data_IF_377859663491
#
_entry.id   IF_377859663491
#
_cell.length_a   1.000
_cell.length_b   1.000
_cell.length_c   1.000
_cell.angle_alpha   90.00
_cell.angle_beta   90.00
_cell.angle_gamma   90.00
#
_symmetry.space_group_name_H-M   'P 1'
#
loop_
_entity.id
_entity.type
_entity.pdbx_description
1 polymer ?
#
# COMPACT_ATOMS: atom_id res chain seq x y z
N UNK A 1 -47.52 -22.67 -3.93
CA UNK A 1 -47.50 -21.58 -2.63
C UNK A 1 -46.35 -20.85 -2.81
N UNK A 2 -46.69 -19.70 -3.39
CA UNK A 2 -45.80 -18.51 -3.84
C UNK A 2 -45.29 -17.88 -2.34
N UNK A 3 -43.66 -17.71 -2.10
CA UNK A 3 -43.23 -17.03 -0.98
C UNK A 3 -43.54 -15.28 -1.26
N UNK A 4 -44.28 -15.17 0.13
CA UNK A 4 -44.74 -13.92 0.33
C UNK A 4 -43.37 -12.92 0.33
N UNK A 5 -43.17 -12.11 -0.78
CA UNK A 5 -42.03 -11.48 -1.02
C UNK A 5 -42.36 -10.51 0.52
N UNK A 6 -41.01 -10.39 1.19
CA UNK A 6 -40.87 -9.29 2.08
C UNK A 6 -41.13 -8.36 2.22
N UNK A 7 -41.44 -7.40 2.57
CA UNK A 7 -42.08 -5.72 2.36
C UNK A 7 -40.39 -5.46 2.63
N UNK A 8 -39.93 -4.90 0.95
CA UNK A 8 -38.35 -4.12 1.27
C UNK A 8 -38.33 -3.42 2.23
N UNK A 9 -36.78 -2.97 3.12
CA UNK A 9 -36.92 -1.76 3.88
C UNK A 9 -37.04 -0.34 3.33
N UNK A 10 -36.92 -0.10 1.43
CA UNK A 10 -37.64 0.91 0.95
C UNK A 10 -39.32 1.59 1.06
N UNK A 11 -39.64 0.02 0.92
CA UNK A 11 -41.74 -0.15 0.75
C UNK A 11 -41.76 0.30 2.52
N UNK A 12 -41.59 0.14 3.20
CA UNK A 12 -41.73 0.82 4.83
C UNK A 12 -42.06 2.09 4.94
N UNK A 13 -40.48 2.93 4.09
CA UNK A 13 -40.28 4.27 4.21
C UNK A 13 -41.82 5.12 3.77
N UNK A 14 -41.81 6.42 4.36
CA UNK A 14 -43.03 7.21 3.81
C UNK A 14 -43.03 7.68 2.56
N UNK A 15 -44.03 7.84 1.78
CA UNK A 15 -44.13 7.59 0.08
C UNK A 15 -43.32 8.67 -0.28
N UNK A 16 -43.05 10.14 0.84
CA UNK A 16 -42.20 10.99 -0.03
C UNK A 16 -40.91 10.79 0.23
N UNK A 17 -40.54 10.05 1.04
CA UNK A 17 -38.64 9.79 1.76
C UNK A 17 -38.72 8.79 0.71
N UNK A 18 -39.40 7.69 0.01
CA UNK A 18 -39.32 6.73 -1.10
C UNK A 18 -39.17 7.52 -2.32
N UNK A 19 -40.00 8.57 -2.90
CA UNK A 19 -39.72 9.14 -4.09
C UNK A 19 -38.27 10.24 -3.86
N UNK A 20 -37.84 10.60 -2.99
CA UNK A 20 -36.67 11.24 -2.82
C UNK A 20 -35.28 10.69 -2.74
N UNK A 21 -35.32 9.50 -2.24
CA UNK A 21 -34.30 8.42 -2.02
C UNK A 21 -34.12 7.68 -3.88
N UNK A 22 -35.16 7.81 -4.38
CA UNK A 22 -35.29 7.31 -5.49
C UNK A 22 -34.41 8.52 -6.93
N UNK A 23 -34.83 9.46 -6.46
CA UNK A 23 -34.23 10.42 -7.25
C UNK A 23 -32.98 10.88 -6.98
N UNK A 24 -32.40 10.80 -5.86
CA UNK A 24 -31.02 10.97 -5.54
C UNK A 24 -30.11 9.32 -6.03
N UNK A 25 -30.81 8.61 -5.74
CA UNK A 25 -30.37 7.18 -6.39
C UNK A 25 -29.69 7.46 -7.82
N UNK A 26 -31.08 8.12 -8.52
CA UNK A 26 -31.41 8.49 -9.96
C UNK A 26 -30.03 9.48 -10.44
N UNK A 27 -29.98 10.28 -9.34
CA UNK A 27 -28.71 11.84 -9.57
C UNK A 27 -27.21 11.01 -9.04
N UNK A 28 -27.40 10.83 -8.49
CA UNK A 28 -25.68 9.75 -8.20
C UNK A 28 -25.63 8.52 -9.20
N UNK A 29 -26.72 7.50 -9.73
CA UNK A 29 -26.16 7.13 -11.12
C UNK A 29 -25.56 7.60 -11.86
N UNK A 30 -26.48 8.88 -11.96
CA UNK A 30 -26.12 9.69 -13.81
C UNK A 30 -24.44 10.53 -13.46
N UNK A 31 -24.17 10.63 -12.29
CA UNK A 31 -23.39 11.21 -11.58
C UNK A 31 -21.72 10.14 -11.92
N UNK A 32 -22.13 9.01 -11.50
CA UNK A 32 -21.46 7.85 -11.61
C UNK A 32 -21.12 7.10 -12.83
N UNK A 33 -22.20 7.19 -13.67
CA UNK A 33 -21.67 6.80 -15.21
C UNK A 33 -20.53 8.10 -15.92
N UNK A 34 -20.89 9.64 -15.31
CA UNK A 34 -20.11 10.54 -16.08
C UNK A 34 -18.93 10.00 -15.31
N UNK A 35 -18.55 10.06 -14.10
CA UNK A 35 -17.09 9.18 -13.37
C UNK A 35 -16.57 8.00 -14.00
N UNK A 36 -17.62 7.17 -15.04
CA UNK A 36 -16.75 6.27 -15.35
C UNK A 36 -16.68 5.87 -16.58
N UNK A 37 -16.75 7.48 -17.03
CA UNK A 37 -16.51 7.69 -18.84
C UNK A 37 -15.22 8.46 -18.32
N UNK A 38 -14.92 9.21 -17.44
CA UNK A 38 -13.90 10.01 -17.26
C UNK A 38 -12.51 8.64 -16.71
N UNK A 39 -12.86 8.09 -16.27
CA UNK A 39 -12.16 6.54 -15.74
C UNK A 39 -11.39 6.17 -16.86
N UNK A 40 -12.40 5.57 -17.77
CA UNK A 40 -12.16 5.28 -19.11
C UNK A 40 -11.12 5.81 -19.69
N UNK A 41 -10.98 7.31 -19.74
CA UNK A 41 -10.17 8.03 -20.83
C UNK A 41 -8.53 8.28 -19.98
N UNK A 42 -9.07 7.96 -18.71
CA UNK A 42 -7.42 7.79 -17.80
C UNK A 42 -6.99 6.80 -18.18
N UNK A 43 -7.25 5.67 -18.00
CA UNK A 43 -6.53 4.66 -17.81
C UNK A 43 -6.42 3.73 -19.42
N UNK A 44 -7.12 4.39 -20.48
CA UNK A 44 -6.75 4.40 -21.86
C UNK A 44 -5.48 5.20 -22.06
N UNK A 45 -5.20 6.47 -21.66
CA UNK A 45 -4.10 6.88 -21.33
C UNK A 45 -2.92 6.33 -20.77
N UNK A 46 -2.87 5.57 -19.44
CA UNK A 46 -2.38 5.21 -18.71
C UNK A 46 -1.65 3.94 -18.89
N UNK A 47 -2.53 3.48 -19.91
CA UNK A 47 -2.35 1.92 -20.51
C UNK A 47 -0.93 1.67 -21.31
N UNK A 48 -0.28 2.63 -22.09
CA UNK A 48 0.83 2.51 -22.88
C UNK A 48 1.99 3.25 -21.94
N UNK A 49 1.59 3.37 -20.72
CA UNK A 49 2.86 3.15 -19.97
C UNK A 49 2.69 2.17 -18.75
N UNK A 50 1.75 1.36 -18.63
CA UNK A 50 1.88 0.04 -18.12
C UNK A 50 2.25 -1.03 -18.75
N UNK A 51 3.26 -1.72 -19.34
CA UNK A 51 3.83 -3.11 -19.53
C UNK A 51 3.46 -3.70 -18.89
N UNK A 52 2.89 -5.18 -19.15
CA UNK A 52 2.18 -6.23 -18.29
C UNK A 52 3.44 -7.43 -19.14
N UNK A 53 4.17 -7.96 -18.44
CA UNK A 53 4.93 -9.32 -19.01
C UNK A 53 4.77 -10.72 -18.48
N UNK A 54 4.40 -11.48 -19.14
CA UNK A 54 4.19 -13.10 -18.56
C UNK A 54 5.38 -13.86 -17.44
N UNK A 55 4.42 -14.50 -16.93
CA UNK A 55 4.90 -15.15 -15.55
C UNK A 55 5.87 -16.42 -16.36
N UNK A 56 7.33 -16.25 -15.84
CA UNK A 56 8.07 -17.29 -16.35
C UNK A 56 7.46 -18.51 -16.24
N UNK A 57 7.38 -19.70 -17.21
CA UNK A 57 6.67 -20.77 -17.54
C UNK A 57 7.35 -21.65 -16.00
N UNK A 58 8.81 -21.81 -15.87
CA UNK A 58 10.14 -22.08 -15.58
C UNK A 58 10.74 -21.82 -14.38
N UNK A 59 10.12 -21.99 -13.13
CA UNK A 59 11.32 -22.00 -11.94
C UNK A 59 10.53 -23.67 -11.36
N UNK A 60 11.87 -24.45 -11.14
CA UNK A 60 11.50 -25.81 -10.30
C UNK A 60 11.38 -25.15 -8.76
N UNK A 61 10.51 -24.88 -8.16
CA UNK A 61 10.09 -24.48 -6.67
C UNK A 61 11.13 -25.19 -5.99
N UNK A 62 11.68 -26.01 -6.58
CA UNK A 62 13.01 -26.61 -5.23
C UNK A 62 14.57 -26.12 -5.29
N UNK A 63 14.27 -25.16 -6.31
CA UNK A 63 15.75 -24.33 -6.61
C UNK A 63 15.18 -23.05 -6.22
N UNK A 64 14.66 -22.88 -5.81
CA UNK A 64 14.14 -21.16 -5.82
C UNK A 64 14.38 -21.03 -4.51
N UNK A 65 15.39 -19.83 -4.24
CA UNK A 65 15.76 -19.33 -2.80
C UNK A 65 14.33 -18.09 -2.84
N UNK A 66 13.36 -18.08 -1.63
CA UNK A 66 12.43 -17.06 -1.95
C UNK A 66 12.39 -16.55 -0.65
N UNK A 67 12.40 -14.66 -0.18
CA UNK A 67 12.33 -14.42 0.62
C UNK A 67 11.00 -13.66 0.79
N UNK A 68 10.15 -13.52 1.69
CA UNK A 68 8.65 -12.67 2.08
C UNK A 68 9.21 -11.94 3.39
N UNK A 69 8.89 -10.55 3.31
CA UNK A 69 8.80 -9.61 3.97
C UNK A 69 7.31 -8.80 4.53
N UNK A 70 6.96 -8.97 5.89
CA UNK A 70 5.59 -7.97 6.22
C UNK A 70 6.42 -7.35 7.10
N UNK A 71 5.24 -5.64 7.38
CA UNK A 71 4.78 -4.80 8.54
C UNK A 71 4.21 -4.94 9.22
N UNK A 72 4.42 -4.97 10.39
CA UNK A 72 2.99 -4.81 11.06
C UNK A 72 2.34 -3.13 12.34
N UNK A 73 1.90 -2.78 12.42
CA UNK A 73 1.59 -1.40 13.22
C UNK A 73 0.12 -1.43 13.91
N UNK A 74 0.56 -0.91 15.58
CA UNK A 74 -0.61 -1.24 16.47
C UNK A 74 -1.76 -0.11 15.54
N UNK A 75 -3.01 -0.66 15.17
CA UNK A 75 -4.38 -0.55 14.76
C UNK A 75 -4.96 1.13 15.66
N UNK A 76 -4.87 0.93 16.58
CA UNK A 76 -4.84 1.64 17.52
C UNK A 76 -4.22 2.39 18.36
N UNK A 77 -4.00 3.55 19.12
CA UNK A 77 -3.19 4.12 19.75
C UNK A 77 -3.29 3.93 21.62
N UNK A 78 -2.17 3.83 22.26
CA UNK A 78 -2.57 3.89 23.59
C UNK A 78 -2.46 5.34 23.96
N UNK A 79 -3.26 6.20 24.49
CA UNK A 79 -3.35 7.16 24.93
C UNK A 79 -3.46 7.63 26.10
N UNK A 80 -2.25 7.50 26.97
CA UNK A 80 -2.05 7.68 28.64
C UNK A 80 -1.30 8.35 29.03
N UNK A 81 -1.13 9.24 29.85
CA UNK A 81 -0.79 10.03 30.82
C UNK A 81 -0.43 11.41 29.66
N UNK A 82 -0.93 11.96 29.34
CA UNK A 82 -0.44 12.92 28.32
C UNK A 82 0.24 12.57 26.53
N UNK A 83 0.52 11.64 26.68
CA UNK A 83 1.31 10.53 25.50
C UNK A 83 0.43 9.61 24.19
N UNK A 84 0.49 9.86 23.11
CA UNK A 84 0.29 8.58 22.36
C UNK A 84 1.53 7.83 21.93
N UNK A 85 0.94 6.44 22.13
CA UNK A 85 1.75 5.23 22.03
C UNK A 85 1.34 4.56 21.15
N UNK A 86 2.23 4.20 20.03
CA UNK A 86 2.07 3.19 18.77
C UNK A 86 3.18 2.63 18.91
N UNK A 87 3.09 0.77 18.23
CA UNK A 87 4.09 0.11 18.12
C UNK A 87 4.05 -0.36 16.80
N UNK A 88 5.52 -1.01 16.01
CA UNK A 88 5.69 -1.27 14.91
C UNK A 88 6.63 -2.65 14.96
N UNK A 89 6.29 -3.72 13.97
CA UNK A 89 7.07 -4.43 13.65
C UNK A 89 7.16 -5.06 12.49
N UNK A 90 8.48 -5.27 12.06
CA UNK A 90 8.56 -6.11 10.16
C UNK A 90 9.79 -7.13 10.43
N UNK A 91 9.17 -7.88 9.82
CA UNK A 91 9.88 -9.41 10.19
C UNK A 91 10.05 -9.72 8.35
N UNK A 92 10.67 -10.80 7.94
CA UNK A 92 11.29 -11.78 6.82
C UNK A 92 11.49 -13.34 7.19
N UNK A 93 10.69 -14.25 6.36
CA UNK A 93 11.44 -15.39 6.51
C UNK A 93 12.06 -15.85 4.84
N UNK A 94 13.10 -16.85 4.97
CA UNK A 94 13.91 -17.06 3.84
C UNK A 94 13.09 -18.67 3.68
N UNK A 95 12.86 -18.87 2.61
CA UNK A 95 12.89 -20.04 2.07
C UNK A 95 13.72 -20.95 0.65
N UNK A 96 14.36 -22.07 1.30
CA UNK A 96 15.21 -22.96 0.49
C UNK A 96 14.86 -23.90 -0.27
N UNK A 97 14.12 -24.00 -1.51
CA UNK A 97 13.22 -24.73 -1.83
C UNK A 97 12.24 -25.29 -0.55
N UNK A 98 11.82 -25.95 0.11
CA UNK A 98 10.95 -26.72 1.68
C UNK A 98 11.26 -26.21 2.21
N UNK A 99 12.99 -25.89 2.57
CA UNK A 99 13.46 -25.76 4.12
C UNK A 99 13.28 -24.16 4.71
N UNK A 100 13.27 -23.56 5.88
CA UNK A 100 12.74 -22.25 5.91
C UNK A 100 14.61 -22.18 6.94
N UNK A 101 15.18 -21.32 6.15
CA UNK A 101 16.85 -20.82 6.56
C UNK A 101 16.97 -20.05 7.50
N UNK A 102 16.05 -19.25 7.38
CA UNK A 102 15.84 -17.76 8.62
C UNK A 102 15.41 -18.14 9.69
N UNK A 103 15.63 -19.33 10.42
CA UNK A 103 14.47 -19.78 11.79
C UNK A 103 15.54 -19.45 12.92
N UNK A 104 16.55 -19.63 12.46
CA UNK A 104 17.77 -19.55 13.56
C UNK A 104 18.49 -18.09 13.45
N UNK A 105 17.58 -17.25 12.62
CA UNK A 105 18.49 -15.53 12.73
C UNK A 105 17.40 -14.46 13.17
N UNK A 106 17.95 -14.44 14.48
CA UNK A 106 18.07 -13.43 15.45
C UNK A 106 17.68 -11.93 14.88
N UNK A 107 18.07 -11.70 14.08
CA UNK A 107 17.72 -10.51 12.83
C UNK A 107 16.67 -10.20 12.51
N UNK A 108 15.76 -11.18 11.84
CA UNK A 108 14.72 -11.77 11.46
C UNK A 108 13.57 -10.63 11.53
N UNK A 109 13.03 -10.65 12.28
CA UNK A 109 12.21 -9.55 13.40
C UNK A 109 12.67 -8.23 13.66
N UNK A 110 12.15 -6.70 13.89
CA UNK A 110 12.56 -6.08 14.33
C UNK A 110 11.30 -5.24 15.14
N UNK A 111 11.50 -4.45 16.45
CA UNK A 111 10.37 -4.13 16.71
C UNK A 111 10.62 -2.79 16.95
N UNK A 112 9.93 -1.93 17.05
CA UNK A 112 9.95 -0.58 16.96
C UNK A 112 8.42 0.17 17.98
N UNK A 113 8.68 1.19 18.37
CA UNK A 113 7.41 2.32 19.07
C UNK A 113 8.69 3.72 19.14
N UNK A 114 6.67 4.46 19.24
CA UNK A 114 6.71 5.76 18.34
C UNK A 114 6.19 6.39 19.63
N UNK A 115 6.44 7.28 20.47
CA UNK A 115 6.09 8.35 21.66
C UNK A 115 5.60 9.39 21.31
N UNK A 116 4.81 9.88 21.11
CA UNK A 116 4.51 11.75 20.84
C UNK A 116 3.39 12.39 21.87
N UNK A 117 3.22 13.40 21.86
CA UNK A 117 2.74 13.90 23.12
C UNK A 117 1.11 14.16 22.19
N UNK A 118 0.47 14.20 23.15
CA UNK A 118 -1.58 13.55 22.58
C UNK A 118 -1.97 14.98 21.44
N UNK A 119 -1.11 15.68 21.62
CA UNK A 119 -1.82 17.11 20.94
C UNK A 119 -1.33 17.34 19.42
N UNK A 120 -2.12 17.29 18.75
CA UNK A 120 -1.93 17.29 16.60
C UNK A 120 -3.27 16.29 16.45
N UNK A 121 -2.67 16.02 14.99
CA UNK A 121 -3.92 15.32 14.02
C UNK A 121 -3.36 14.07 14.24
N UNK A 122 -4.46 13.33 15.14
CA UNK A 122 -3.88 11.30 15.23
C UNK A 122 -3.80 10.93 13.57
N UNK A 123 -4.12 11.48 12.58
CA UNK A 123 -3.76 11.05 11.29
C UNK A 123 -2.79 11.01 10.88
N UNK A 124 -1.94 11.97 11.07
CA UNK A 124 -0.35 12.55 10.63
C UNK A 124 0.25 11.77 12.19
N UNK A 125 0.30 11.53 12.65
CA UNK A 125 0.60 10.45 13.87
C UNK A 125 0.35 8.97 13.17
N UNK A 126 -0.99 8.69 13.15
CA UNK A 126 -1.01 7.43 12.32
C UNK A 126 0.05 7.30 11.33
N UNK A 127 -0.18 8.25 10.25
CA UNK A 127 0.65 8.33 8.96
C UNK A 127 2.45 8.53 9.42
N UNK A 128 2.89 8.89 10.40
CA UNK A 128 4.49 8.90 10.80
C UNK A 128 4.61 7.31 11.14
N UNK A 129 3.60 6.29 12.32
CA UNK A 129 3.85 5.09 12.59
C UNK A 129 4.00 4.65 11.20
N UNK A 130 3.00 4.40 10.79
CA UNK A 130 3.19 4.04 8.99
C UNK A 130 4.41 3.95 8.75
N UNK A 131 5.02 4.76 8.05
CA UNK A 131 5.84 5.41 8.02
C UNK A 131 7.85 4.73 8.69
N UNK A 132 7.50 4.75 9.56
CA UNK A 132 8.44 3.78 10.59
C UNK A 132 8.12 2.74 10.60
N UNK A 133 7.13 1.80 10.61
CA UNK A 133 6.64 0.46 10.06
C UNK A 133 7.49 0.45 8.99
N UNK A 134 7.41 1.16 7.73
CA UNK A 134 7.59 0.95 6.39
C UNK A 134 9.47 1.28 5.90
N UNK A 135 9.43 1.88 7.11
CA UNK A 135 11.43 1.78 6.86
C UNK A 135 11.95 0.37 7.30
N UNK A 136 11.49 0.08 8.38
CA UNK A 136 11.73 -1.32 8.86
C UNK A 136 12.02 -2.67 8.07
N UNK A 137 10.30 -2.69 7.14
CA UNK A 137 10.28 -3.63 6.19
C UNK A 137 11.24 -3.55 5.18
N UNK A 138 11.25 -2.01 4.46
CA UNK A 138 12.31 -2.42 3.75
C UNK A 138 13.77 -2.40 3.83
N UNK A 139 14.06 -2.00 5.16
CA UNK A 139 15.40 -2.60 5.53
C UNK A 139 15.35 -3.99 5.74
N UNK A 140 14.44 -4.52 6.20
CA UNK A 140 14.61 -6.05 6.06
C UNK A 140 14.74 -6.95 4.76
N UNK A 141 13.84 -6.21 3.59
CA UNK A 141 14.01 -6.50 2.84
C UNK A 141 14.93 -6.32 2.02
N UNK A 142 15.59 -5.29 2.13
CA UNK A 142 17.49 -5.04 1.68
C UNK A 142 18.42 -5.91 2.52
N UNK A 143 18.11 -6.21 3.60
CA UNK A 143 18.67 -7.38 4.53
C UNK A 143 18.86 -8.57 4.01
N UNK A 144 17.49 -8.87 3.94
CA UNK A 144 16.97 -10.30 3.01
C UNK A 144 17.71 -10.86 1.99
N UNK A 145 17.89 -9.69 0.63
CA UNK A 145 18.76 -10.37 -0.24
C UNK A 145 20.08 -9.78 -0.23
N UNK A 146 20.86 -9.40 0.43
CA UNK A 146 22.21 -9.11 0.64
C UNK A 146 22.60 -10.11 1.57
N UNK A 147 21.59 -10.77 2.30
CA UNK A 147 22.11 -11.93 3.69
C UNK A 147 21.95 -13.41 3.18
N UNK A 148 20.79 -13.49 2.26
CA UNK A 148 20.97 -15.24 1.65
C UNK A 148 20.56 -15.15 0.36
N UNK A 149 20.77 -13.83 -0.45
CA UNK A 149 20.83 -13.92 -1.86
C UNK A 149 19.77 -14.39 -2.30
N UNK A 150 18.47 -14.11 -1.86
CA UNK A 150 17.22 -14.76 -2.50
C UNK A 150 17.30 -14.73 -4.22
N UNK A 151 16.45 -15.42 -4.58
CA UNK A 151 16.07 -15.41 -6.76
C UNK A 151 14.91 -14.50 -5.88
N UNK A 152 14.16 -14.13 -5.33
CA UNK A 152 12.53 -13.67 -5.54
C UNK A 152 12.20 -13.37 -4.13
N UNK A 153 11.83 -11.77 -3.77
CA UNK A 153 11.94 -11.51 -2.48
C UNK A 153 10.06 -10.71 -2.76
N UNK A 154 8.94 -11.61 -1.80
CA UNK A 154 7.81 -10.66 -1.71
C UNK A 154 7.69 -10.10 -0.67
N UNK A 155 7.05 -9.26 -1.12
CA UNK A 155 7.09 -8.14 -0.04
C UNK A 155 5.18 -7.64 0.19
N UNK A 156 5.18 -7.96 0.87
CA UNK A 156 3.00 -7.58 1.21
C UNK A 156 2.75 -6.10 1.45
N UNK A 157 2.63 -5.45 -0.12
CA UNK A 157 2.62 -4.36 -0.35
C UNK A 157 2.64 -3.95 -1.64
N UNK A 158 2.31 -2.68 -2.33
CA UNK A 158 2.67 -2.14 -3.12
C UNK A 158 4.03 -1.34 -2.87
N UNK A 159 5.04 -1.29 -4.05
CA UNK A 159 6.33 -0.35 -3.56
C UNK A 159 6.03 1.01 -3.37
N UNK A 160 5.26 1.85 -3.75
CA UNK A 160 4.80 3.22 -3.36
C UNK A 160 3.42 3.63 -2.91
N UNK A 161 3.02 2.44 -2.34
CA UNK A 161 2.07 2.91 -1.75
C UNK A 161 2.09 3.38 -0.06
N UNK A 162 3.11 3.81 0.10
CA UNK A 162 3.48 4.48 1.30
C UNK A 162 3.49 6.41 1.12
N UNK A 163 3.50 6.53 -0.24
CA UNK A 163 3.03 7.81 -1.09
C UNK A 163 2.01 8.81 -0.30
N UNK A 164 0.88 7.83 -0.03
CA UNK A 164 -0.34 8.54 0.53
C UNK A 164 -0.26 9.61 1.77
N UNK A 165 -1.03 10.58 1.80
CA UNK A 165 -0.98 11.36 2.80
C UNK A 165 0.57 12.17 3.39
N UNK A 166 1.54 11.90 2.69
CA UNK A 166 2.76 12.16 2.88
C UNK A 166 3.17 13.30 2.72
N UNK A 167 2.87 14.28 2.24
CA UNK A 167 2.09 15.40 1.85
C UNK A 167 1.64 16.31 3.35
N UNK A 168 1.06 15.79 4.33
CA UNK A 168 0.64 16.56 5.45
C UNK A 168 1.86 16.52 6.74
N UNK A 169 3.13 15.14 6.26
CA UNK A 169 3.51 15.46 7.34
C UNK A 169 4.93 15.66 7.08
N UNK A 170 5.00 16.43 5.88
CA UNK A 170 6.49 16.21 5.06
C UNK A 170 7.18 17.54 5.40
N UNK A 171 6.49 18.75 6.08
CA UNK A 171 7.20 19.73 6.21
C UNK A 171 6.62 20.14 8.61
N UNK A 172 6.28 18.66 8.43
CA UNK A 172 6.85 18.43 10.35
C UNK A 172 7.61 18.52 11.13
N UNK A 173 8.71 18.82 11.68
CA UNK A 173 9.39 18.88 12.76
C UNK A 173 9.37 17.61 13.65
N UNK A 174 10.25 16.15 13.45
CA UNK A 174 9.64 14.87 13.94
C UNK A 174 10.08 15.26 15.45
N UNK A 175 11.28 16.09 15.52
CA UNK A 175 11.87 15.89 16.98
C UNK A 175 11.18 16.64 18.02
N UNK A 176 10.71 18.12 17.61
CA UNK A 176 9.21 18.62 18.40
C UNK A 176 8.43 17.63 18.65
N UNK A 177 8.27 16.52 18.14
CA UNK A 177 6.66 16.25 18.62
C UNK A 177 7.30 14.75 19.21
N UNK A 178 8.29 14.09 19.90
CA UNK A 178 9.00 13.29 20.02
C UNK A 178 9.62 11.96 19.56
N UNK A 179 10.31 12.02 18.43
CA UNK A 179 10.69 10.95 16.92
C UNK A 179 11.58 11.49 17.02
N UNK A 180 13.17 10.88 17.70
CA UNK A 180 14.23 10.94 17.15
C UNK A 180 15.46 11.09 16.01
N UNK A 181 14.89 9.82 15.68
CA UNK A 181 15.38 8.83 14.37
C UNK A 181 15.17 10.01 12.82
N UNK A 182 14.41 10.47 12.70
CA UNK A 182 14.60 11.62 12.00
C UNK A 182 14.23 13.38 12.28
N UNK A 183 14.24 14.19 12.03
CA UNK A 183 14.51 15.64 12.23
C UNK A 183 13.03 16.13 11.43
N UNK A 184 13.05 15.53 10.18
CA UNK A 184 11.73 16.25 9.45
C UNK A 184 11.10 15.34 9.00
N UNK A 185 9.53 15.09 9.04
CA UNK A 185 8.82 14.08 8.27
C UNK A 185 8.96 13.77 6.69
N UNK A 186 10.03 14.60 5.89
CA UNK A 186 10.59 14.62 4.73
C UNK A 186 11.71 13.32 4.61
N UNK A 187 12.58 13.34 5.95
CA UNK A 187 13.52 12.94 5.93
C UNK A 187 13.00 11.37 5.82
N UNK A 188 12.13 11.29 6.66
CA UNK A 188 11.64 9.88 7.33
C UNK A 188 11.14 9.23 5.45
N UNK A 189 9.97 10.39 4.51
CA UNK A 189 9.99 9.87 3.31
C UNK A 189 10.76 10.21 2.25
N UNK A 190 12.05 10.37 2.74
CA UNK A 190 13.16 10.40 1.99
C UNK A 190 13.95 9.26 1.78
N UNK A 191 13.72 8.44 3.01
CA UNK A 191 14.72 7.15 3.96
C UNK A 191 13.75 6.27 3.00
N UNK A 192 12.40 6.06 3.46
CA UNK A 192 11.47 4.85 2.69
C UNK A 192 11.49 5.22 0.86
N UNK A 193 11.51 6.29 0.20
CA UNK A 193 11.72 6.46 -1.38
C UNK A 193 13.02 5.87 -1.28
N UNK A 194 14.11 6.31 -0.34
CA UNK A 194 15.63 5.50 -1.37
C UNK A 194 15.42 3.97 -0.81
N UNK A 195 15.47 3.46 -0.11
CA UNK A 195 15.20 1.95 0.16
C UNK A 195 13.86 1.48 -0.49
N UNK A 196 13.20 2.08 -1.01
CA UNK A 196 12.35 1.16 -2.20
C UNK A 196 12.75 1.36 -3.93
N UNK A 197 13.81 2.54 -4.13
CA UNK A 197 14.30 2.47 -5.48
C UNK A 197 14.97 1.51 -5.26
N UNK A 198 15.99 1.03 -3.93
CA UNK A 198 17.60 -0.02 -4.02
C UNK A 198 16.27 -1.22 -4.47
N UNK A 199 15.22 -1.67 -3.82
CA UNK A 199 14.66 -2.95 -3.79
C UNK A 199 14.28 -2.85 -5.34
N UNK A 200 13.39 -1.80 -6.19
CA UNK A 200 13.06 -2.30 -7.35
C UNK A 200 14.25 -2.29 -8.51
N UNK A 201 15.22 -1.37 -8.10
CA UNK A 201 16.49 -1.57 -8.58
C UNK A 201 17.17 -3.17 -8.80
N UNK A 202 16.93 -3.81 -7.46
CA UNK A 202 17.38 -5.05 -7.03
C UNK A 202 16.91 -6.07 -8.41
N UNK A 203 15.64 -5.70 -9.51
CA UNK A 203 15.30 -6.67 -9.69
C UNK A 203 14.50 -8.03 -9.32
N UNK A 204 15.37 -8.12 -8.10
CA UNK A 204 14.42 -9.26 -7.17
C UNK A 204 12.71 -9.32 -6.13
N UNK A 205 12.94 -7.92 -6.34
CA UNK A 205 11.47 -7.46 -5.58
C UNK A 205 10.00 -7.49 -6.20
N UNK A 206 9.40 -8.18 -5.87
CA UNK A 206 8.38 -8.45 -6.14
C UNK A 206 7.47 -7.62 -4.91
N UNK A 207 5.93 -6.95 -5.40
CA UNK A 207 4.91 -6.46 -4.34
C UNK A 207 4.09 -7.18 -4.57
N UNK A 208 2.88 -7.55 -3.42
CA UNK A 208 1.98 -8.68 -3.81
C UNK A 208 0.52 -7.63 -2.87
N UNK A 209 -0.28 -7.24 -4.16
CA UNK A 209 -1.63 -6.40 -4.03
C UNK A 209 -2.50 -7.17 -3.97
N UNK A 210 -2.85 -7.37 -2.72
CA UNK A 210 -4.41 -8.01 -2.19
C UNK A 210 -5.30 -6.89 -2.12
N UNK A 211 -5.32 -6.05 -0.59
CA UNK A 211 -6.07 -5.67 -0.47
C UNK A 211 -5.99 -4.20 -0.01
N UNK A 212 -4.89 -3.46 -0.86
CA UNK A 212 -4.83 -1.65 -0.54
C UNK A 212 -5.19 -1.06 -1.15
N UNK A 213 -6.11 -0.24 -0.54
CA UNK A 213 -6.16 1.01 -0.44
C UNK A 213 -5.51 2.27 -1.00
N UNK A 214 -4.31 1.78 -1.69
CA UNK A 214 -2.53 2.29 -1.82
C UNK A 214 -3.31 2.83 -3.47
N UNK A 215 -2.53 4.22 -3.74
CA UNK A 215 -2.29 4.28 -5.28
C UNK A 215 -0.89 4.33 -5.76
N UNK A 216 -0.25 3.15 -5.45
CA UNK A 216 1.08 3.25 -5.62
C UNK A 216 1.73 2.83 -7.41
N UNK A 217 0.60 2.67 -8.73
CA UNK A 217 1.10 2.75 -9.57
C UNK A 217 0.89 4.14 -10.23
N UNK A 218 0.04 5.05 -9.64
CA UNK A 218 0.09 6.91 -9.56
C UNK A 218 1.19 7.17 -9.23
N UNK A 219 1.76 6.64 -8.03
CA UNK A 219 2.57 7.10 -7.55
C UNK A 219 4.33 6.75 -8.04
N UNK A 220 4.60 6.13 -8.96
CA UNK A 220 5.28 5.33 -9.87
C UNK A 220 5.41 6.18 -11.17
N UNK A 221 4.00 6.64 -12.10
CA UNK A 221 3.32 7.07 -13.07
C UNK A 221 4.39 9.00 -12.67
N UNK A 222 3.43 9.58 -11.29
CA UNK A 222 4.55 10.41 -10.40
C UNK A 222 5.73 10.85 -10.78
N UNK A 223 6.52 9.58 -10.24
CA UNK A 223 7.84 9.29 -10.20
C UNK A 223 8.90 9.45 -11.53
N UNK A 224 8.03 9.37 -12.76
CA UNK A 224 8.48 9.55 -14.34
C UNK A 224 7.94 10.57 -14.67
N UNK A 225 6.96 11.27 -14.48
CA UNK A 225 6.34 11.90 -15.62
C UNK A 225 6.84 13.46 -14.76
N UNK A 226 6.44 13.41 -13.60
CA UNK A 226 5.98 14.64 -12.79
C UNK A 226 4.75 15.31 -13.00
N UNK A 227 3.91 14.58 -13.07
CA UNK A 227 2.66 15.56 -13.58
C UNK A 227 1.31 15.18 -13.23
N UNK A 228 0.54 15.88 -12.09
CA UNK A 228 -0.61 15.05 -11.52
C UNK A 228 -1.51 15.29 -12.67
N UNK A 229 -1.29 15.70 -14.18
CA UNK A 229 -2.06 14.98 -15.21
C UNK A 229 -2.40 13.62 -15.34
N UNK A 230 -1.21 13.00 -15.15
CA UNK A 230 -0.75 11.40 -15.88
C UNK A 230 -1.30 10.62 -14.60
N UNK A 231 -1.61 11.11 -13.14
CA UNK A 231 -2.58 10.07 -12.58
C UNK A 231 -4.21 9.55 -12.98
N UNK A 232 -4.15 8.14 -12.15
CA UNK A 232 -5.54 7.71 -12.45
C UNK A 232 -6.75 8.08 -11.31
N UNK A 233 -6.06 8.31 -10.02
CA UNK A 233 -6.60 8.29 -8.83
C UNK A 233 -7.32 7.48 -8.72
N UNK A 234 -7.06 6.20 -8.95
CA UNK A 234 -7.42 4.67 -8.32
C UNK A 234 -6.80 3.98 -7.46
N UNK A 235 -7.44 2.86 -6.47
CA UNK A 235 -6.44 2.22 -5.78
C UNK A 235 -5.95 1.43 -6.87
N UNK A 236 -4.97 0.69 -6.34
CA UNK A 236 -3.81 -0.42 -7.40
C UNK A 236 -4.74 -1.48 -7.94
N UNK A 237 -5.57 -2.06 -7.22
CA UNK A 237 -6.41 -3.00 -7.49
C UNK A 237 -7.05 -3.03 -8.95
N UNK A 238 -7.77 -1.96 -9.02
CA UNK A 238 -9.06 -1.25 -9.56
C UNK A 238 -8.15 -1.30 -11.04
N UNK A 239 -6.68 -0.36 -10.83
CA UNK A 239 -5.88 -0.15 -12.30
C UNK A 239 -5.75 -1.02 -13.08
N UNK A 240 -4.93 -2.51 -12.09
CA UNK A 240 -4.57 -3.91 -12.26
C UNK A 240 -5.56 -4.66 -13.33
N UNK A 241 -6.77 -4.70 -12.13
CA UNK A 241 -8.19 -5.55 -12.45
C UNK A 241 -8.39 -5.06 -14.20
N UNK A 242 -8.38 -3.70 -14.48
CA UNK A 242 -8.75 -3.20 -15.49
C UNK A 242 -8.26 -3.27 -16.81
N UNK A 243 -6.41 -3.58 -16.29
CA UNK A 243 -5.52 -3.47 -17.70
C UNK A 243 -5.27 -4.43 -17.51
N UNK A 244 -4.39 -5.19 -16.97
CA UNK A 244 -3.50 -6.32 -16.75
C UNK A 244 -3.99 -7.50 -17.27
N UNK A 245 -3.53 -8.58 -18.01
CA UNK A 245 -3.91 -9.68 -18.34
C UNK A 245 -3.89 -10.90 -17.27
N UNK A 246 -4.91 -11.76 -17.30
CA UNK A 246 -4.57 -13.25 -16.35
C UNK A 246 -2.97 -13.76 -17.03
N UNK A 247 -2.42 -13.68 -16.26
CA UNK A 247 -1.09 -14.74 -16.02
C UNK A 247 0.53 -13.64 -16.46
N UNK A 248 -0.14 -12.50 -16.34
CA UNK A 248 1.04 -11.51 -16.47
C UNK A 248 1.28 -10.27 -14.82
N UNK A 249 2.46 -10.03 -15.11
CA UNK A 249 3.04 -9.19 -14.12
C UNK A 249 3.52 -7.83 -14.59
N UNK A 250 3.34 -6.80 -14.12
CA UNK A 250 3.71 -4.86 -13.92
C UNK A 250 4.63 -5.03 -13.16
N UNK A 251 5.80 -4.58 -14.39
CA UNK A 251 7.09 -4.33 -13.65
C UNK A 251 7.13 -2.68 -13.52
N UNK A 252 7.86 -2.30 -12.41
CA UNK A 252 8.39 -0.93 -12.28
C UNK A 252 9.15 -0.37 -12.69
N UNK A 253 9.95 -1.15 -13.63
CA UNK A 253 11.86 -1.01 -14.08
C UNK A 253 11.20 -0.07 -15.55
N UNK A 254 10.09 -0.36 -16.16
CA UNK A 254 9.53 0.16 -17.51
C UNK A 254 9.82 1.55 -17.19
#
# INVERSE_FOLDING_TARGET
>A
MFEEEKPSAMSKLPFKLQVDLYEHARQAASRVFKEIEIEREKLSRVNNLLKFRDIPEVLSSKDLRVGAVDGSSSPTFSDRLGYRIGVYAACYIVFDGNEIISDKDDETMEAGYMMVNQVGDIEQTRKILTLLMTVKEREKALRCIEKYDVDILLIDGSFYGFRTRCSEIKKLDLAEIGISEYKTGWELINHVLKSTRKLVKSGKAVGVIKRLRSCAIDGWILSKTWSKKSIVNRNDRSVLRSLMPCGKYFDYRD
#
